data_IF_561499863470
#
_entry.id   IF_561499863470
#
_cell.length_a   1.000
_cell.length_b   1.000
_cell.length_c   1.000
_cell.angle_alpha   90.00
_cell.angle_beta   90.00
_cell.angle_gamma   90.00
#
_symmetry.space_group_name_H-M   'P 1'
#
loop_
_entity.id
_entity.type
_entity.pdbx_description
1 polymer ?
#
# COMPACT_ATOMS: atom_id res chain seq x y z
N UNK A 1 13.77 12.51 4.98
CA UNK A 1 13.45 11.65 6.38
C UNK A 1 12.59 12.33 7.02
N UNK A 2 11.59 11.70 7.60
CA UNK A 2 10.40 12.43 8.58
C UNK A 2 10.50 11.44 9.77
N UNK A 3 11.17 12.02 10.84
CA UNK A 3 11.67 11.40 12.29
C UNK A 3 10.49 12.07 13.04
N UNK A 4 9.46 10.97 13.22
CA UNK A 4 8.75 10.58 14.15
C UNK A 4 9.13 9.67 15.40
N UNK A 5 9.30 10.91 16.43
CA UNK A 5 10.21 9.98 17.32
C UNK A 5 10.96 9.02 17.22
N UNK A 6 11.97 9.08 17.14
CA UNK A 6 13.23 8.11 16.84
C UNK A 6 12.76 7.00 15.75
N UNK A 7 11.93 6.74 15.07
CA UNK A 7 12.01 5.74 14.27
C UNK A 7 12.40 6.47 12.98
N UNK A 8 13.63 5.59 12.14
CA UNK A 8 14.10 5.63 11.12
C UNK A 8 13.29 4.80 9.77
N UNK A 9 12.36 5.41 9.19
CA UNK A 9 11.70 4.07 7.99
C UNK A 9 12.50 4.34 6.90
N UNK A 10 13.30 3.43 6.29
CA UNK A 10 13.73 3.77 5.18
C UNK A 10 13.44 3.47 3.91
N UNK A 11 14.54 4.49 2.85
CA UNK A 11 13.50 4.36 1.51
C UNK A 11 13.86 2.88 0.91
N UNK A 12 12.58 2.36 -0.15
CA UNK A 12 12.72 1.22 -1.06
C UNK A 12 11.52 0.97 -1.67
N UNK A 13 11.88 -0.23 -2.77
CA UNK A 13 10.77 -0.26 -3.75
C UNK A 13 9.57 -0.58 -3.19
N UNK A 14 8.45 -0.52 -4.19
CA UNK A 14 6.89 -0.58 -3.47
C UNK A 14 6.77 -1.81 -4.51
N UNK A 15 6.46 -3.33 -3.72
CA UNK A 15 5.99 -4.51 -4.76
C UNK A 15 4.37 -4.65 -5.00
N UNK A 16 3.98 -5.02 -5.63
CA UNK A 16 2.49 -5.75 -5.38
C UNK A 16 2.77 -6.94 -6.00
N UNK A 17 2.41 -8.39 -4.89
CA UNK A 17 2.93 -9.40 -5.19
C UNK A 17 1.49 -10.08 -5.38
N UNK A 18 1.45 -11.33 -6.57
CA UNK A 18 0.75 -11.61 -6.57
C UNK A 18 -0.65 -11.79 -5.21
N UNK A 19 0.36 -12.69 -4.12
CA UNK A 19 0.00 -12.41 -2.84
C UNK A 19 -1.07 -13.86 -2.81
N UNK A 20 -1.91 -13.66 -1.79
CA UNK A 20 -3.04 -14.71 -1.18
C UNK A 20 -4.27 -14.02 0.17
N UNK A 21 -5.20 -14.41 -0.42
CA UNK A 21 -6.38 -14.06 1.04
C UNK A 21 -6.30 -15.80 1.58
N UNK A 22 -6.49 -15.26 2.89
CA UNK A 22 -6.72 -15.97 4.30
C UNK A 22 -7.58 -16.16 5.03
N UNK A 23 -9.08 -15.05 4.75
CA UNK A 23 -9.84 -14.72 5.41
C UNK A 23 -10.32 -13.51 5.56
N UNK A 24 -11.22 -12.31 6.17
CA UNK A 24 -11.54 -11.21 6.27
C UNK A 24 -10.35 -10.61 6.75
N UNK A 25 -10.12 -9.80 6.25
CA UNK A 25 -8.86 -8.92 6.76
C UNK A 25 -7.63 -9.37 6.53
N UNK A 26 -7.46 -10.60 6.22
CA UNK A 26 -6.02 -11.25 6.27
C UNK A 26 -5.92 -11.89 4.99
N UNK A 27 -4.81 -11.44 4.23
CA UNK A 27 -4.46 -11.67 3.53
C UNK A 27 -3.20 -10.57 2.96
N UNK A 28 -2.48 -10.22 1.70
CA UNK A 28 -1.52 -9.54 0.65
C UNK A 28 -1.84 -9.75 -0.79
N UNK A 29 -1.43 -8.52 -1.11
CA UNK A 29 -1.02 -9.02 -2.86
C UNK A 29 -2.57 -8.68 -3.56
N UNK A 30 -2.00 -9.22 -4.99
CA UNK A 30 -3.43 -9.14 -6.27
C UNK A 30 -4.52 -9.79 -5.77
N UNK A 31 -4.37 -11.13 -4.93
CA UNK A 31 -5.41 -12.11 -4.45
C UNK A 31 -6.39 -11.41 -3.43
N UNK A 32 -5.58 -10.58 -2.42
CA UNK A 32 -6.27 -10.11 -1.39
C UNK A 32 -7.32 -8.92 -1.51
N UNK A 33 -6.71 -8.30 -2.98
CA UNK A 33 -7.24 -6.85 -3.15
C UNK A 33 -8.35 -7.36 -3.80
N UNK A 34 -8.30 -7.91 -4.40
CA UNK A 34 -9.79 -8.28 -5.31
C UNK A 34 -10.55 -9.33 -4.31
N UNK A 35 -10.27 -10.19 -3.89
CA UNK A 35 -11.16 -10.96 -3.13
C UNK A 35 -11.99 -10.23 -1.78
N UNK A 36 -11.43 -8.62 -1.22
CA UNK A 36 -11.58 -8.07 -0.15
C UNK A 36 -12.49 -6.68 -0.84
N UNK A 37 -12.19 -6.24 -2.40
CA UNK A 37 -12.61 -5.08 -2.70
C UNK A 37 -13.39 -5.10 -4.41
N UNK A 38 -13.39 -6.70 -5.08
CA UNK A 38 -13.56 -6.56 -6.36
C UNK A 38 -15.07 -5.84 -6.59
N UNK A 39 -16.48 -6.04 -5.58
CA UNK A 39 -17.11 -4.69 -5.87
C UNK A 39 -17.41 -3.51 -6.25
N UNK A 40 -16.61 -2.85 -5.33
CA UNK A 40 -15.91 -1.02 -5.87
C UNK A 40 -14.99 -0.98 -6.79
N UNK A 41 -13.97 -1.83 -7.13
CA UNK A 41 -13.56 -1.98 -8.36
C UNK A 41 -14.06 -1.92 -9.71
N UNK A 42 -14.90 -2.96 -9.51
CA UNK A 42 -15.89 -3.07 -10.49
C UNK A 42 -16.80 -1.71 -10.95
N UNK A 43 -17.37 -0.94 -9.95
CA UNK A 43 -17.97 0.16 -10.05
C UNK A 43 -16.99 1.31 -10.64
N UNK A 44 -15.53 0.98 -10.42
CA UNK A 44 -14.66 2.10 -11.25
C UNK A 44 -14.04 1.33 -12.35
N UNK A 45 -14.49 0.73 -12.94
CA UNK A 45 -14.03 0.05 -14.51
C UNK A 45 -12.90 -1.11 -14.28
N UNK A 46 -12.57 -1.77 -13.43
CA UNK A 46 -11.90 -2.91 -13.04
C UNK A 46 -12.30 -3.86 -12.60
N UNK A 47 -13.06 -4.15 -13.93
CA UNK A 47 -13.84 -5.64 -13.88
C UNK A 47 -13.37 -7.04 -13.59
N UNK A 48 -12.17 -7.16 -13.31
CA UNK A 48 -11.42 -8.53 -13.21
C UNK A 48 -10.40 -8.32 -12.46
N UNK A 49 -9.80 -10.09 -11.91
CA UNK A 49 -8.21 -9.73 -10.58
C UNK A 49 -7.40 -9.58 -11.72
N UNK A 50 -7.12 -9.26 -13.30
CA UNK A 50 -6.27 -9.22 -14.07
C UNK A 50 -6.06 -7.29 -14.03
N UNK A 51 -7.15 -6.74 -13.70
CA UNK A 51 -6.97 -5.16 -13.35
C UNK A 51 -6.91 -4.95 -12.23
N UNK A 52 -6.30 -5.44 -11.23
CA UNK A 52 -5.79 -4.85 -9.84
C UNK A 52 -4.36 -4.41 -9.97
N UNK A 53 -3.62 -4.66 -10.59
CA UNK A 53 -2.65 -3.93 -10.84
C UNK A 53 -2.71 -2.39 -11.77
N UNK A 54 -3.18 -2.43 -12.77
CA UNK A 54 -3.84 -1.14 -13.24
C UNK A 54 -4.66 -0.49 -12.31
N UNK A 55 -6.35 -0.91 -11.61
CA UNK A 55 -6.37 -0.26 -10.20
C UNK A 55 -5.12 0.39 -9.18
N UNK A 56 -4.40 -0.21 -8.53
CA UNK A 56 -3.54 0.21 -7.48
C UNK A 56 -2.71 0.98 -8.39
N UNK A 57 -2.39 0.93 -9.38
CA UNK A 57 -1.50 2.05 -10.29
C UNK A 57 -2.19 3.44 -10.34
N UNK A 58 -3.46 3.04 -10.47
CA UNK A 58 -4.38 4.11 -10.38
C UNK A 58 -4.38 5.24 -8.62
N UNK A 59 -3.63 4.52 -7.92
CA UNK A 59 -3.71 5.18 -6.58
C UNK A 59 -2.40 6.12 -5.57
N UNK A 60 -1.57 5.65 -7.21
CA UNK A 60 -0.16 5.61 -6.75
C UNK A 60 0.27 6.11 -7.86
N UNK A 61 0.30 7.77 -6.97
CA UNK A 61 0.90 8.63 -8.13
C UNK A 61 2.27 9.53 -7.85
N UNK A 62 3.00 9.68 -8.47
CA UNK A 62 4.15 11.04 -8.35
C UNK A 62 4.00 11.92 -7.72
N UNK A 63 4.84 12.05 -6.26
CA UNK A 63 4.39 12.93 -5.06
C UNK A 63 3.15 12.35 -4.23
N UNK A 64 2.49 11.50 -4.10
CA UNK A 64 2.00 10.70 -3.49
C UNK A 64 2.08 10.83 -1.71
N UNK A 65 1.30 11.34 -0.61
CA UNK A 65 2.03 11.22 0.62
C UNK A 65 1.79 10.45 0.88
N UNK A 66 2.90 9.64 1.74
CA UNK A 66 2.94 8.90 2.78
C UNK A 66 2.82 8.84 3.96
N UNK A 67 1.50 8.66 4.77
CA UNK A 67 1.31 8.34 5.88
C UNK A 67 1.67 7.42 6.98
N UNK A 68 2.15 7.46 8.36
CA UNK A 68 2.15 6.47 9.05
C UNK A 68 0.76 6.39 9.69
N UNK A 69 -0.19 5.39 10.55
CA UNK A 69 -1.44 5.79 10.85
C UNK A 69 -1.14 5.59 12.42
N UNK A 70 -2.34 6.53 12.78
CA UNK A 70 -2.26 7.05 14.45
C UNK A 70 -1.73 5.95 15.49
N UNK A 71 -2.91 4.44 14.88
CA UNK A 71 -2.82 3.19 15.60
C UNK A 71 -2.06 2.00 15.16
N UNK A 72 -0.35 2.06 16.50
CA UNK A 72 0.10 1.16 16.60
C UNK A 72 -0.43 0.23 16.54
N UNK A 73 -0.75 -0.57 15.71
CA UNK A 73 -0.54 -2.25 15.80
C UNK A 73 0.34 -2.66 16.11
N UNK A 74 0.71 -3.30 17.75
CA UNK A 74 1.86 -4.02 18.30
C UNK A 74 2.60 -4.82 17.54
N UNK A 75 2.00 -5.87 16.58
CA UNK A 75 2.25 -6.40 15.90
C UNK A 75 2.64 -6.10 14.44
N UNK A 76 2.74 -4.89 14.03
CA UNK A 76 3.11 -4.48 12.29
C UNK A 76 3.73 -3.40 12.66
N UNK A 77 4.56 -3.17 13.02
CA UNK A 77 5.62 -1.29 12.93
C UNK A 77 5.80 -0.77 11.13
N UNK A 78 4.40 -1.49 10.27
CA UNK A 78 4.74 -1.79 8.95
C UNK A 78 3.62 -1.62 8.27
N UNK A 79 2.68 -0.63 8.60
CA UNK A 79 1.21 -0.07 7.86
C UNK A 79 1.92 1.42 7.51
N UNK A 80 1.98 1.47 6.12
CA UNK A 80 2.32 3.13 5.52
C UNK A 80 1.09 2.84 4.38
N UNK A 81 0.67 4.42 4.67
CA UNK A 81 -0.51 4.72 3.80
C UNK A 81 -0.46 5.46 2.75
N UNK A 82 -0.49 5.22 1.36
CA UNK A 82 -0.56 6.27 0.28
C UNK A 82 -2.03 6.32 -0.05
N UNK A 83 -1.92 7.95 0.53
CA UNK A 83 -3.19 8.36 0.22
C UNK A 83 -3.56 9.23 -1.54
N UNK A 84 -4.02 8.09 -1.95
CA UNK A 84 -4.99 8.42 -3.29
C UNK A 84 -6.31 9.72 -2.92
N UNK A 85 -6.57 9.86 -3.60
CA UNK A 85 -8.10 11.35 -4.47
C UNK A 85 -8.80 10.12 -4.39
N UNK A 86 -9.05 8.92 -4.62
CA UNK A 86 -9.43 7.59 -5.03
C UNK A 86 -9.83 6.43 -3.88
N UNK A 87 -8.66 6.65 -3.03
CA UNK A 87 -8.88 5.02 -1.86
C UNK A 87 -7.14 5.60 -1.59
N UNK A 88 -6.95 4.31 -0.81
CA UNK A 88 -5.56 3.79 0.33
C UNK A 88 -4.76 3.12 -0.18
N UNK A 89 -3.51 3.19 -0.36
CA UNK A 89 -2.94 1.80 -0.45
C UNK A 89 -2.13 1.45 0.60
N UNK A 90 -2.48 0.34 1.53
CA UNK A 90 -1.68 0.30 2.65
C UNK A 90 -0.37 -0.60 2.04
N UNK A 91 0.53 -0.25 2.70
CA UNK A 91 1.86 -0.81 2.67
C UNK A 91 2.57 -1.48 3.51
N UNK A 92 3.23 -2.90 3.49
CA UNK A 92 4.00 -3.64 4.69
C UNK A 92 5.37 -2.94 4.39
N UNK A 93 6.19 -2.85 5.44
CA UNK A 93 7.51 -2.70 5.04
C UNK A 93 8.56 -4.52 5.30
N UNK A 94 9.19 -5.04 4.62
CA UNK A 94 9.97 -6.18 4.16
C UNK A 94 11.25 -5.90 4.10
N UNK A 95 11.66 -6.75 4.47
CA UNK A 95 13.32 -7.54 4.43
C UNK A 95 13.31 -8.43 3.36
N UNK A 96 14.37 -8.48 2.37
CA UNK A 96 14.75 -9.36 0.82
C UNK A 96 15.93 -10.34 2.12
N UNK A 97 15.97 -11.30 1.68
CA UNK A 97 17.10 -12.38 2.38
C UNK A 97 18.53 -11.86 2.15
N UNK A 98 18.79 -10.63 1.91
CA UNK A 98 20.27 -9.69 1.76
C UNK A 98 19.74 -8.32 2.71
N UNK A 99 18.83 -8.17 3.26
CA UNK A 99 18.31 -7.04 4.57
C UNK A 99 18.72 -5.99 3.38
N UNK A 100 17.75 -6.22 2.59
CA UNK A 100 17.23 -4.78 1.40
C UNK A 100 15.92 -4.54 2.04
N UNK A 101 15.48 -3.07 2.62
CA UNK A 101 14.42 -2.96 2.60
C UNK A 101 13.10 -2.44 1.49
N UNK A 102 11.79 -3.24 1.31
CA UNK A 102 11.18 -3.19 0.31
C UNK A 102 9.73 -2.69 0.86
N UNK A 103 8.72 -2.28 0.53
CA UNK A 103 7.47 -2.08 0.37
C UNK A 103 6.36 -2.83 -0.19
N UNK A 104 5.65 -4.01 0.40
CA UNK A 104 4.74 -5.01 0.48
C UNK A 104 3.25 -4.69 0.35
N UNK A 105 2.82 -4.25 -0.92
CA UNK A 105 1.17 -3.97 -1.04
C UNK A 105 0.46 -4.91 -0.20
N UNK A 106 -0.32 -4.80 0.66
CA UNK A 106 -1.22 -5.51 1.29
C UNK A 106 -2.50 -5.78 1.14
N UNK A 107 -2.86 -4.46 1.12
CA UNK A 107 -4.65 -4.09 0.61
C UNK A 107 -4.70 -2.63 -0.16
N UNK A 108 -5.36 -2.71 -0.78
CA UNK A 108 -6.12 -0.81 -1.80
C UNK A 108 -7.47 -1.09 -1.11
N UNK A 109 -8.03 0.18 -0.68
CA UNK A 109 -9.40 0.56 0.02
C UNK A 109 -9.67 1.68 -0.93
N UNK A 110 -10.75 1.15 -1.25
CA UNK A 110 -11.54 2.71 -1.89
C UNK A 110 -12.02 3.14 -1.10
N UNK A 111 -11.80 5.00 -1.69
CA UNK A 111 -12.26 5.62 -0.48
C UNK A 111 -11.66 5.48 0.97
N UNK A 112 -11.08 6.25 1.38
CA UNK A 112 -10.02 6.24 3.14
C UNK A 112 -9.49 7.92 3.43
N UNK A 113 -9.90 7.74 4.99
CA UNK A 113 -9.24 8.72 5.53
C UNK A 113 -7.70 8.80 5.63
N UNK A 114 -7.13 9.64 5.47
CA UNK A 114 -5.95 10.31 5.65
C UNK A 114 -5.92 10.50 6.81
N UNK A 115 -5.39 9.26 7.48
CA UNK A 115 -4.97 9.02 8.83
C UNK A 115 -3.11 8.88 9.43
N UNK A 116 -3.00 9.93 10.11
CA UNK A 116 -1.57 10.27 10.98
C UNK A 116 -0.97 11.01 10.03
N UNK A 117 0.73 10.98 10.65
CA UNK A 117 1.33 12.24 9.92
C UNK A 117 1.76 11.93 8.87
N UNK A 118 2.31 12.91 7.83
CA UNK A 118 2.81 12.65 6.54
C UNK A 118 4.62 12.29 6.88
N UNK A 119 4.62 11.03 6.40
CA UNK A 119 6.57 10.94 6.37
C UNK A 119 7.31 10.68 5.30
N UNK A 120 6.54 10.86 4.40
CA UNK A 120 7.84 10.76 2.77
C UNK A 120 6.78 11.07 1.93
N UNK A 121 6.96 10.52 0.58
CA UNK A 121 6.52 10.60 -0.72
C UNK A 121 6.74 9.46 -1.84
N UNK A 122 5.77 9.35 -2.72
CA UNK A 122 6.31 8.41 -3.71
C UNK A 122 7.06 8.96 -4.52
N UNK A 123 8.31 8.31 -5.14
CA UNK A 123 8.72 8.69 -6.68
C UNK A 123 8.66 7.56 -7.62
N UNK A 124 8.19 7.97 -8.53
CA UNK A 124 7.80 7.07 -9.56
C UNK A 124 9.45 6.61 -10.63
N UNK A 125 9.93 4.99 -10.57
CA UNK A 125 10.92 4.76 -11.02
C UNK A 125 10.80 5.46 -12.49
N UNK A 126 12.12 5.69 -13.57
CA UNK A 126 12.14 6.50 -14.48
C UNK A 126 11.60 5.34 -15.56
N UNK A 127 10.53 5.54 -16.68
CA UNK A 127 9.83 4.41 -17.53
C UNK A 127 11.57 4.26 -18.02
N UNK A 128 11.40 2.96 -18.30
CA UNK A 128 12.48 2.17 -19.51
C UNK A 128 12.09 1.94 -20.54
#
# INVERSE_FOLDING_TARGET
>A
EAKLSGTVIPAGPIYLPHGRHRGPHSGFGVVHIWAEHADEMIKQGFPEIDDVPAYVASLIYEGAPIHFPATRSMRATRLQVIAGIRGIVVLEERQDGENNTFYSIVTAIPGGRRDGPRIGKVWLAPRQ
#
